data_IF_082992827796
#
_entry.id   IF_082992827796
#
_cell.length_a   1.000
_cell.length_b   1.000
_cell.length_c   1.000
_cell.angle_alpha   90.00
_cell.angle_beta   90.00
_cell.angle_gamma   90.00
#
_symmetry.space_group_name_H-M   'P 1'
#
loop_
_entity.id
_entity.type
_entity.pdbx_description
1 polymer ?
#
# COMPACT_ATOMS: atom_id res chain seq x y z
N UNK A 1 9.11 -8.65 -3.08
CA UNK A 1 9.61 -7.46 -2.83
C UNK A 1 11.51 -7.95 -2.43
N UNK A 2 12.86 -6.76 -2.90
CA UNK A 2 14.15 -7.12 -2.11
C UNK A 2 14.08 -6.17 -1.38
N UNK A 3 14.55 -6.97 0.04
CA UNK A 3 15.16 -6.54 1.40
C UNK A 3 16.64 -6.42 1.55
N UNK A 4 17.43 -5.92 1.87
CA UNK A 4 18.75 -5.34 2.01
C UNK A 4 19.17 -4.78 3.11
N UNK A 5 20.14 -5.08 4.21
CA UNK A 5 21.01 -3.95 5.27
C UNK A 5 21.88 -3.55 4.03
N UNK A 6 22.06 -2.51 3.79
CA UNK A 6 23.25 -1.83 3.10
C UNK A 6 24.69 -0.86 3.75
N UNK A 7 25.48 -1.15 3.65
CA UNK A 7 26.89 -0.58 4.28
C UNK A 7 27.00 0.96 3.54
N UNK A 8 25.80 1.71 3.89
CA UNK A 8 25.83 2.80 3.15
C UNK A 8 24.71 3.42 3.87
N UNK A 9 25.02 5.11 4.19
CA UNK A 9 24.43 6.02 4.98
C UNK A 9 23.29 5.86 3.77
N UNK A 10 22.25 5.95 5.60
CA UNK A 10 20.79 6.65 4.95
C UNK A 10 20.36 7.57 4.27
N UNK A 11 21.09 8.64 4.49
CA UNK A 11 21.26 9.79 3.49
C UNK A 11 21.64 9.45 1.83
N UNK A 12 22.89 8.75 1.66
CA UNK A 12 23.28 8.65 0.20
C UNK A 12 22.05 7.43 -0.18
N UNK A 13 21.62 6.59 0.42
CA UNK A 13 20.61 5.57 -0.14
C UNK A 13 19.29 6.75 -0.49
N UNK A 14 19.05 7.36 0.07
CA UNK A 14 17.99 8.90 -0.06
C UNK A 14 18.21 9.20 -1.80
N UNK A 15 19.27 9.45 -1.77
CA UNK A 15 19.56 10.42 -2.73
C UNK A 15 19.68 9.11 -4.12
N UNK A 16 20.68 8.29 -4.17
CA UNK A 16 20.64 7.17 -4.97
C UNK A 16 18.86 7.06 -5.17
N UNK A 17 18.26 6.69 -4.53
CA UNK A 17 16.54 6.25 -4.79
C UNK A 17 15.82 7.33 -5.59
N UNK A 18 16.62 8.84 -4.95
CA UNK A 18 15.58 9.91 -5.12
C UNK A 18 16.39 10.10 -7.01
N UNK A 19 17.82 10.14 -6.81
CA UNK A 19 18.01 10.54 -7.92
C UNK A 19 18.26 9.29 -9.19
N UNK A 20 17.18 7.98 -9.09
CA UNK A 20 17.00 7.05 -10.06
C UNK A 20 15.50 7.43 -10.16
N UNK A 21 14.38 7.78 -9.37
CA UNK A 21 13.41 7.88 -9.55
C UNK A 21 13.42 9.48 -10.23
N UNK A 22 13.99 10.38 -10.30
CA UNK A 22 14.18 11.64 -10.88
C UNK A 22 14.35 11.22 -12.42
N UNK A 23 15.81 10.42 -12.37
CA UNK A 23 16.52 10.36 -14.02
C UNK A 23 15.53 9.21 -14.61
N UNK A 24 14.73 8.44 -14.21
CA UNK A 24 13.74 7.87 -14.76
C UNK A 24 12.42 8.62 -14.82
N UNK A 25 11.98 9.69 -14.62
CA UNK A 25 10.91 10.31 -14.55
C UNK A 25 9.50 9.60 -14.05
N UNK A 26 10.33 8.51 -12.87
CA UNK A 26 8.93 8.23 -11.91
C UNK A 26 8.48 9.38 -11.09
N UNK A 27 7.12 9.34 -10.91
CA UNK A 27 6.27 9.99 -10.11
C UNK A 27 6.16 9.41 -8.91
N UNK A 28 6.33 10.26 -7.79
CA UNK A 28 6.56 9.33 -6.16
C UNK A 28 5.51 10.63 -5.11
N UNK A 29 5.08 9.64 -4.37
CA UNK A 29 4.54 10.50 -2.92
C UNK A 29 5.88 9.96 -2.05
N UNK A 30 6.17 11.08 -1.06
CA UNK A 30 7.49 11.34 -0.46
C UNK A 30 6.68 11.15 1.69
N UNK A 31 7.24 10.13 2.41
CA UNK A 31 6.27 10.25 3.68
C UNK A 31 7.95 9.82 4.44
N UNK A 32 8.24 10.72 5.15
CA UNK A 32 9.00 10.70 6.04
C UNK A 32 9.10 10.95 7.38
N UNK A 33 9.40 9.87 8.05
CA UNK A 33 9.14 9.70 10.19
C UNK A 33 10.82 9.94 10.38
N UNK A 34 10.59 11.07 11.13
CA UNK A 34 12.41 11.01 11.79
C UNK A 34 11.69 11.03 13.34
N UNK A 35 13.03 10.67 13.43
CA UNK A 35 12.80 10.01 15.51
C UNK A 35 14.10 10.96 16.15
N UNK A 36 15.07 11.34 15.74
CA UNK A 36 16.20 12.10 15.77
C UNK A 36 17.29 12.15 15.07
N UNK A 37 18.58 13.01 14.77
CA UNK A 37 19.17 13.26 13.77
C UNK A 37 20.00 12.05 12.62
N UNK A 38 20.24 10.87 13.78
CA UNK A 38 20.43 9.61 13.24
C UNK A 38 19.50 8.57 12.59
N UNK A 39 18.50 8.14 13.16
CA UNK A 39 17.16 7.23 12.87
C UNK A 39 16.12 8.56 12.19
N UNK A 40 16.11 7.68 11.20
CA UNK A 40 15.04 8.36 10.06
C UNK A 40 14.65 6.93 9.26
N UNK A 41 13.06 7.38 8.61
CA UNK A 41 12.66 6.26 7.46
C UNK A 41 11.99 6.28 6.63
N UNK A 42 12.58 6.30 5.31
CA UNK A 42 12.00 7.07 4.63
C UNK A 42 10.88 6.40 3.54
N UNK A 43 10.20 6.88 3.40
CA UNK A 43 9.07 5.83 2.42
C UNK A 43 8.82 6.38 0.92
N UNK A 44 8.71 6.24 -0.18
CA UNK A 44 8.45 6.41 -1.47
C UNK A 44 7.18 5.58 -2.15
N UNK A 45 6.30 6.33 -2.26
CA UNK A 45 5.18 5.78 -2.81
C UNK A 45 5.52 5.84 -4.62
N UNK A 46 5.45 4.78 -5.23
CA UNK A 46 5.56 4.91 -6.97
C UNK A 46 4.29 4.37 -7.29
N UNK A 47 4.31 4.23 -8.78
CA UNK A 47 3.05 3.51 -9.27
C UNK A 47 3.94 1.80 -9.72
N UNK A 48 4.92 1.81 -9.40
CA UNK A 48 5.33 0.76 -9.32
C UNK A 48 5.81 -0.22 -8.40
N UNK A 49 5.49 0.23 -7.01
CA UNK A 49 5.49 -0.17 -5.47
C UNK A 49 6.01 1.14 -4.56
N UNK A 50 6.06 0.17 -3.71
CA UNK A 50 6.77 1.20 -2.42
C UNK A 50 7.99 1.00 -2.03
N UNK A 51 8.57 1.77 -1.72
CA UNK A 51 10.28 1.66 -1.79
C UNK A 51 10.41 2.52 -0.33
N UNK A 52 11.29 1.19 0.63
CA UNK A 52 10.97 1.79 2.52
C UNK A 52 12.66 2.18 2.15
N UNK A 53 13.48 3.48 2.99
CA UNK A 53 14.34 3.13 3.19
C UNK A 53 14.60 3.50 4.79
N UNK A 54 15.13 2.91 5.44
CA UNK A 54 15.47 2.97 7.53
C UNK A 54 16.82 3.41 7.37
N UNK A 55 16.92 4.12 8.23
CA UNK A 55 18.47 5.00 8.60
C UNK A 55 18.90 4.04 9.83
N UNK A 56 19.66 2.84 10.12
CA UNK A 56 20.40 2.43 11.30
C UNK A 56 21.21 2.72 11.84
N UNK A 57 21.55 3.12 13.15
CA UNK A 57 22.65 3.41 13.81
C UNK A 57 23.78 2.74 13.61
N UNK A 58 25.09 3.80 13.53
CA UNK A 58 26.32 3.00 12.95
C UNK A 58 26.37 3.09 11.61
N UNK A 59 25.23 4.27 10.95
CA UNK A 59 25.56 4.70 9.27
C UNK A 59 25.21 3.64 8.40
N UNK A 60 24.80 2.54 8.55
CA UNK A 60 23.85 1.69 7.46
C UNK A 60 22.48 1.98 7.39
N UNK A 61 22.16 1.06 6.65
CA UNK A 61 20.70 1.49 6.52
C UNK A 61 20.02 0.10 5.98
N UNK A 62 18.81 0.04 6.06
CA UNK A 62 17.68 -0.96 5.27
C UNK A 62 17.14 -0.43 4.63
N UNK A 63 16.97 -1.28 3.08
CA UNK A 63 15.98 -1.10 1.84
C UNK A 63 15.00 -2.28 1.58
N UNK A 64 13.83 -1.53 1.31
CA UNK A 64 13.04 -2.52 0.45
C UNK A 64 12.61 -1.85 -0.52
N UNK A 65 12.66 -2.41 -1.35
CA UNK A 65 12.63 -2.22 -3.17
C UNK A 65 11.85 -3.53 -3.78
N UNK A 66 10.82 -2.62 -4.69
CA UNK A 66 9.48 -3.49 -5.12
C UNK A 66 10.48 -4.26 -6.08
N UNK A 67 10.61 -5.59 -6.86
CA UNK A 67 10.90 -6.58 -7.84
C UNK A 67 10.79 -5.50 -9.21
N UNK A 68 9.90 -5.23 -9.37
CA UNK A 68 9.56 -3.97 -10.51
C UNK A 68 10.80 -3.04 -11.28
N UNK A 69 11.63 -2.18 -10.14
CA UNK A 69 12.78 -1.63 -10.12
C UNK A 69 14.03 -2.64 -9.71
N UNK A 70 13.99 -3.65 -10.79
CA UNK A 70 15.41 -4.51 -10.36
C UNK A 70 16.67 -3.53 -11.40
N UNK A 71 16.65 -2.67 -12.20
CA UNK A 71 17.87 -1.73 -12.31
C UNK A 71 18.44 -0.82 -10.94
N UNK A 72 17.44 -0.02 -10.03
CA UNK A 72 17.82 0.42 -8.79
C UNK A 72 18.33 -1.18 -7.64
N UNK A 73 17.87 -1.88 -7.79
CA UNK A 73 18.24 -3.36 -7.25
C UNK A 73 20.18 -3.65 -7.73
N UNK A 74 20.26 -3.60 -8.90
CA UNK A 74 21.25 -3.95 -9.26
C UNK A 74 22.28 -2.64 -9.05
N UNK A 75 22.47 -1.67 -8.55
CA UNK A 75 22.40 -0.12 -8.15
C UNK A 75 23.14 -0.07 -6.86
N UNK A 76 22.46 -1.40 -6.02
CA UNK A 76 22.54 -1.34 -4.21
C UNK A 76 22.98 -2.81 -3.95
N UNK A 77 23.30 -3.91 -4.63
CA UNK A 77 23.33 -5.34 -4.54
C UNK A 77 24.93 -5.26 -4.28
N UNK A 78 25.55 -4.18 -4.63
CA UNK A 78 27.45 -4.35 -4.33
C UNK A 78 27.13 -3.87 -2.76
N UNK A 79 26.59 -3.41 -2.38
CA UNK A 79 26.75 -2.70 -1.27
C UNK A 79 26.09 -3.54 0.23
N UNK A 80 25.36 -4.67 -0.81
CA UNK A 80 24.70 -5.59 0.78
C UNK A 80 25.90 -6.27 1.80
N UNK A 81 24.95 -5.92 2.87
CA UNK A 81 25.60 -6.75 3.58
C UNK A 81 25.02 -7.96 4.76
N UNK A 82 25.38 -8.99 5.63
CA UNK A 82 24.48 -10.00 5.86
C UNK A 82 23.38 -9.56 6.94
N UNK A 83 23.93 -8.98 8.04
CA UNK A 83 22.95 -8.78 9.00
C UNK A 83 23.68 -7.30 9.83
N UNK A 84 22.32 -6.90 10.67
CA UNK A 84 22.79 -5.87 11.71
C UNK A 84 22.04 -6.03 12.98
N UNK A 85 22.10 -5.84 14.05
CA UNK A 85 21.81 -5.78 14.50
C UNK A 85 20.61 -4.72 15.09
N UNK A 86 19.43 -4.57 15.04
CA UNK A 86 17.96 -3.72 15.09
C UNK A 86 17.96 -3.55 16.55
N UNK A 87 18.19 -1.81 17.26
CA UNK A 87 17.65 -1.47 17.86
C UNK A 87 15.66 -1.43 18.55
N UNK A 88 15.30 -1.37 19.56
CA UNK A 88 13.62 -1.21 19.73
C UNK A 88 12.95 -0.36 18.89
N UNK A 89 14.26 1.15 18.85
CA UNK A 89 13.26 1.81 18.21
C UNK A 89 13.35 2.06 16.57
N UNK A 90 14.27 0.96 16.17
CA UNK A 90 14.54 0.84 14.55
C UNK A 90 13.16 -0.01 14.17
N UNK A 91 12.94 -0.79 15.11
CA UNK A 91 11.62 -2.18 15.31
C UNK A 91 10.47 -1.23 15.21
N UNK A 92 10.40 -0.20 15.85
CA UNK A 92 8.81 0.72 15.83
C UNK A 92 8.78 1.18 14.85
N UNK A 93 9.84 1.95 14.28
CA UNK A 93 9.99 2.51 12.91
C UNK A 93 9.75 2.14 11.77
N UNK A 94 10.82 0.94 11.39
CA UNK A 94 10.51 0.05 10.42
C UNK A 94 8.81 -0.22 10.44
N UNK A 95 7.73 -0.63 11.73
CA UNK A 95 6.78 -1.15 11.71
C UNK A 95 5.32 0.48 11.40
N UNK A 96 5.67 1.15 12.14
CA UNK A 96 5.17 3.03 11.28
C UNK A 96 5.29 2.31 9.73
N UNK A 97 6.22 2.45 9.32
CA UNK A 97 6.62 2.71 7.75
C UNK A 97 5.41 1.47 7.15
N UNK A 98 5.59 -0.07 7.50
CA UNK A 98 5.14 -1.22 6.94
C UNK A 98 3.73 -0.56 7.39
N UNK A 99 3.06 0.37 8.44
CA UNK A 99 1.67 0.53 8.14
C UNK A 99 0.96 1.48 7.23
N UNK A 100 2.44 2.21 7.44
CA UNK A 100 1.87 3.32 6.58
C UNK A 100 1.79 3.03 4.95
N UNK A 101 2.72 2.25 4.68
CA UNK A 101 2.84 1.26 3.42
C UNK A 101 1.35 0.87 2.97
N UNK A 102 0.69 -0.12 4.07
CA UNK A 102 -0.41 -0.63 4.23
C UNK A 102 -1.68 0.16 4.03
N UNK A 103 -1.67 1.11 4.61
CA UNK A 103 -2.66 2.04 4.35
C UNK A 103 -2.89 2.42 3.00
N UNK A 104 -1.92 3.17 2.45
CA UNK A 104 -1.92 3.88 0.66
C UNK A 104 -2.05 2.56 0.08
N UNK A 105 -1.48 1.13 0.26
CA UNK A 105 -2.57 -0.42 -0.49
C UNK A 105 -4.02 0.02 -0.67
N UNK A 106 -4.26 -0.16 0.67
CA UNK A 106 -5.56 -0.37 0.92
C UNK A 106 -6.41 1.23 0.36
N UNK A 107 -6.11 2.35 0.62
CA UNK A 107 -6.60 3.37 -0.18
C UNK A 107 -6.52 3.22 -1.89
N UNK A 108 -5.22 2.97 -2.14
CA UNK A 108 -5.08 2.48 -3.47
C UNK A 108 -6.73 1.41 -4.00
N UNK A 109 -6.34 0.34 -3.17
CA UNK A 109 -7.63 -0.97 -3.69
C UNK A 109 -8.95 -0.12 -3.84
N UNK A 110 -8.40 0.13 -2.77
CA UNK A 110 -10.14 1.16 -2.32
C UNK A 110 -11.16 1.99 -3.09
N UNK A 111 -10.29 3.01 -3.55
CA UNK A 111 -10.38 3.75 -4.56
C UNK A 111 -10.75 3.00 -5.81
N UNK A 112 -9.44 2.00 -6.56
CA UNK A 112 -10.12 1.45 -7.83
C UNK A 112 -11.09 0.52 -7.76
N UNK A 113 -11.46 0.28 -6.85
CA UNK A 113 -12.69 -0.59 -6.52
C UNK A 113 -14.07 -0.17 -6.61
N UNK A 114 -13.77 1.22 -6.44
CA UNK A 114 -15.06 2.61 -6.96
C UNK A 114 -15.03 2.83 -8.02
N UNK A 115 -13.82 3.03 -8.81
CA UNK A 115 -13.73 3.42 -9.90
C UNK A 115 -14.37 2.26 -10.86
N UNK A 116 -14.10 1.04 -10.63
CA UNK A 116 -14.15 0.05 -11.43
C UNK A 116 -15.85 -0.27 -11.12
N UNK A 117 -16.66 -0.55 -10.38
CA UNK A 117 -17.49 -0.33 -9.72
C UNK A 117 -18.79 0.64 -10.46
N UNK A 118 -18.11 1.75 -10.31
CA UNK A 118 -19.56 3.22 -10.97
C UNK A 118 -18.81 2.63 -12.58
N UNK A 119 -17.83 2.06 -13.18
CA UNK A 119 -17.63 1.96 -14.67
C UNK A 119 -18.57 0.83 -15.06
N UNK A 120 -18.92 0.03 -13.97
CA UNK A 120 -19.75 -1.69 -14.43
C UNK A 120 -21.17 -0.75 -14.45
N UNK A 121 -21.72 0.14 -13.25
CA UNK A 121 -22.94 0.64 -13.34
C UNK A 121 -23.25 1.38 -14.49
N UNK A 122 -22.36 2.15 -15.11
CA UNK A 122 -22.59 3.10 -16.43
C UNK A 122 -22.17 2.02 -17.63
N UNK A 123 -22.05 1.20 -17.41
CA UNK A 123 -22.22 0.02 -18.42
C UNK A 123 -23.07 -0.52 -18.57
N UNK A 124 -23.59 -1.10 -17.50
CA UNK A 124 -25.08 -1.69 -17.38
C UNK A 124 -26.60 -1.00 -18.01
N UNK A 125 -26.13 0.37 -17.60
CA UNK A 125 -27.71 1.32 -17.37
C UNK A 125 -26.85 1.09 -19.41
N UNK A 126 -25.83 1.37 -19.93
CA UNK A 126 -26.22 1.32 -21.59
C UNK A 126 -26.22 0.04 -22.42
N UNK A 127 -26.23 -0.89 -21.67
CA UNK A 127 -26.21 -2.07 -22.19
C UNK A 127 -27.63 -2.97 -21.67
N UNK A 128 -28.45 -2.18 -20.49
CA UNK A 128 -29.54 -2.91 -20.73
C UNK A 128 -30.54 -3.73 -21.38
N UNK A 129 -30.57 -2.84 -22.24
CA UNK A 129 -31.53 -4.05 -23.50
C UNK A 129 -30.99 -5.21 -24.48
N UNK A 130 -29.54 -5.57 -23.89
CA UNK A 130 -28.71 -6.33 -24.56
C UNK A 130 -28.44 -7.61 -23.53
N UNK A 131 -28.54 -7.16 -21.87
CA UNK A 131 -28.33 -8.13 -21.31
C UNK A 131 -29.20 -9.47 -20.59
N UNK A 132 -30.27 -9.23 -21.30
CA UNK A 132 -31.34 -10.41 -21.41
C UNK A 132 -31.01 -11.43 -22.21
N UNK A 133 -30.21 -11.11 -23.69
CA UNK A 133 -30.66 -11.67 -24.85
C UNK A 133 -28.91 -12.31 -24.10
N UNK A 134 -27.92 -11.69 -23.85
CA UNK A 134 -26.26 -12.02 -23.57
C UNK A 134 -26.08 -12.42 -22.21
N UNK A 135 -26.51 -13.03 -21.14
CA UNK A 135 -26.17 -13.06 -20.09
C UNK A 135 -24.70 -13.66 -19.59
N UNK A 136 -23.95 -14.06 -20.76
CA UNK A 136 -22.41 -13.90 -20.97
C UNK A 136 -21.70 -12.46 -20.54
N UNK A 137 -22.59 -11.48 -20.69
CA UNK A 137 -22.35 -10.18 -20.62
C UNK A 137 -22.01 -9.91 -18.84
N UNK A 138 -23.19 -10.09 -18.64
CA UNK A 138 -23.53 -9.94 -17.24
C UNK A 138 -22.39 -10.49 -16.39
N UNK A 139 -21.41 -11.99 -16.80
CA UNK A 139 -20.33 -12.58 -16.25
C UNK A 139 -19.86 -11.43 -16.09
N UNK A 140 -18.73 -10.73 -17.56
CA UNK A 140 -18.15 -10.17 -17.61
C UNK A 140 -18.32 -9.17 -16.66
N UNK A 141 -19.41 -8.25 -16.24
CA UNK A 141 -19.64 -7.19 -16.13
C UNK A 141 -19.23 -7.18 -14.25
N UNK A 142 -19.88 -8.53 -13.89
CA UNK A 142 -19.61 -8.92 -12.62
C UNK A 142 -18.04 -9.59 -11.82
N UNK A 143 -17.47 -9.80 -12.45
CA UNK A 143 -15.87 -9.80 -12.55
C UNK A 143 -15.21 -8.68 -12.32
N UNK A 144 -15.50 -7.96 -13.22
CA UNK A 144 -14.96 -6.41 -13.45
C UNK A 144 -14.18 -5.81 -11.91
N UNK A 145 -15.26 -5.48 -10.89
CA UNK A 145 -15.30 -4.75 -10.11
C UNK A 145 -14.16 -5.70 -9.16
N UNK A 146 -13.77 -7.02 -9.14
CA UNK A 146 -12.88 -8.03 -8.62
C UNK A 146 -11.33 -7.65 -9.11
N UNK A 147 -11.53 -6.83 -10.62
CA UNK A 147 -9.71 -6.82 -11.25
C UNK A 147 -8.57 -6.22 -10.28
N UNK A 148 -9.38 -5.16 -9.88
CA UNK A 148 -8.48 -4.70 -8.49
C UNK A 148 -7.95 -5.32 -7.73
N UNK A 149 -8.30 -6.54 -7.22
CA UNK A 149 -7.99 -7.47 -6.47
C UNK A 149 -6.73 -8.29 -6.69
N UNK A 150 -6.35 -8.30 -8.21
CA UNK A 150 -5.67 -8.96 -8.82
C UNK A 150 -4.12 -8.13 -8.57
N UNK A 151 -4.13 -6.93 -8.39
CA UNK A 151 -3.15 -6.25 -8.06
C UNK A 151 -2.69 -6.10 -6.51
N UNK A 152 -3.33 -6.58 -6.14
CA UNK A 152 -3.63 -6.65 -4.28
C UNK A 152 -4.27 -7.89 -4.08
N UNK A 153 -3.64 -8.87 -4.20
CA UNK A 153 -3.79 -10.46 -4.08
C UNK A 153 -4.00 -11.04 -2.60
N UNK A 154 -3.45 -9.80 -1.59
CA UNK A 154 -3.55 -9.98 -0.34
C UNK A 154 -4.65 -9.38 0.84
N UNK A 155 -5.57 -8.90 -0.18
CA UNK A 155 -6.78 -8.32 -0.33
C UNK A 155 -7.65 -9.45 -0.21
N UNK A 156 -8.72 -9.81 0.88
CA UNK A 156 -10.23 -10.54 0.28
C UNK A 156 -11.01 -9.60 -0.54
N UNK A 157 -12.06 -10.47 -1.15
CA UNK A 157 -12.66 -9.83 -1.96
C UNK A 157 -14.12 -9.06 -0.62
N UNK A 158 -14.68 -8.07 -1.21
CA UNK A 158 -15.98 -7.53 -0.30
C UNK A 158 -17.18 -8.64 -0.33
N UNK A 159 -18.06 -8.72 0.77
CA UNK A 159 -17.39 -7.56 1.81
C UNK A 159 -16.67 -8.08 2.99
N UNK A 160 -16.42 -9.12 2.89
CA UNK A 160 -15.28 -10.06 3.77
C UNK A 160 -13.84 -9.01 3.79
N UNK A 161 -13.63 -8.24 2.86
CA UNK A 161 -12.74 -7.22 2.61
C UNK A 161 -12.74 -5.94 3.84
N UNK A 162 -13.50 -5.23 3.87
CA UNK A 162 -13.69 -4.35 5.00
C UNK A 162 -13.33 -5.03 6.88
N UNK A 163 -14.12 -6.15 6.76
CA UNK A 163 -13.97 -6.51 8.20
C UNK A 163 -12.81 -7.29 8.16
N UNK A 164 -11.88 -7.61 7.58
CA UNK A 164 -10.69 -8.19 7.60
C UNK A 164 -9.76 -7.28 7.38
N UNK A 165 -9.89 -6.37 6.60
CA UNK A 165 -8.71 -5.27 6.53
C UNK A 165 -8.90 -4.16 7.58
N UNK A 166 -10.08 -3.70 8.59
CA UNK A 166 -10.65 -3.30 9.65
C UNK A 166 -9.10 -4.17 10.55
N UNK A 167 -10.05 -5.15 10.87
CA UNK A 167 -8.95 -5.87 12.07
C UNK A 167 -7.92 -6.26 11.81
N UNK A 168 -7.24 -6.06 10.67
CA UNK A 168 -5.76 -6.69 10.60
C UNK A 168 -4.93 -5.37 10.65
N UNK A 169 -5.71 -3.96 10.48
CA UNK A 169 -5.27 -2.34 10.72
C UNK A 169 -5.15 -2.30 12.24
N UNK A 170 -6.34 -2.31 12.52
CA UNK A 170 -6.73 -1.93 13.85
C UNK A 170 -5.80 -3.07 15.10
N UNK A 171 -5.05 -4.67 14.76
CA UNK A 171 -3.99 -4.77 15.45
C UNK A 171 -2.86 -4.83 14.89
N UNK A 172 -2.27 -3.96 13.63
CA UNK A 172 -0.89 -3.17 13.19
C UNK A 172 -1.15 -2.22 14.23
N UNK A 173 -2.08 -1.24 14.40
CA UNK A 173 -1.88 0.13 14.86
C UNK A 173 -1.68 -0.32 16.65
N UNK A 174 -1.92 -1.82 17.37
CA UNK A 174 -2.12 -2.01 18.95
C UNK A 174 -0.72 -2.30 18.92
N UNK A 175 -0.24 -3.26 18.14
CA UNK A 175 1.58 -3.61 17.76
C UNK A 175 2.25 -2.50 17.79
N UNK A 176 1.63 -1.38 17.21
CA UNK A 176 2.56 0.18 17.39
C UNK A 176 2.47 0.67 18.38
N UNK A 177 1.52 0.92 18.86
CA UNK A 177 0.65 1.15 20.52
C UNK A 177 1.83 0.67 21.55
N UNK A 178 1.93 -0.78 21.12
CA UNK A 178 2.53 -1.71 22.25
C UNK A 178 4.30 -0.94 22.35
N UNK A 179 4.95 -1.20 21.15
CA UNK A 179 5.93 -0.92 20.53
C UNK A 179 6.26 0.63 21.21
N UNK A 180 5.66 1.55 21.27
CA UNK A 180 5.48 2.98 21.25
C UNK A 180 6.00 3.22 23.18
N UNK A 181 5.45 2.37 23.39
CA UNK A 181 5.24 2.01 24.92
C UNK A 181 6.48 2.03 25.27
N UNK A 182 7.80 1.01 24.91
CA UNK A 182 9.31 0.67 24.88
C UNK A 182 9.91 1.79 24.51
N UNK A 183 9.59 3.14 23.99
CA UNK A 183 9.92 3.63 23.54
C UNK A 183 10.36 5.04 24.22
N UNK A 184 11.53 5.16 24.86
CA UNK A 184 11.88 6.62 25.69
C UNK A 184 11.81 7.93 25.29
N UNK A 185 11.43 8.43 23.80
CA UNK A 185 10.75 9.64 23.41
C UNK A 185 9.82 9.33 22.43
N UNK A 186 8.87 10.42 23.27
CA UNK A 186 7.58 10.25 22.25
C UNK A 186 7.96 11.10 20.82
N UNK A 187 7.47 10.57 19.97
CA UNK A 187 7.41 10.84 17.97
C UNK A 187 6.03 10.68 17.73
N UNK A 188 6.24 11.27 16.67
CA UNK A 188 5.29 12.00 15.28
C UNK A 188 4.05 10.56 15.34
N UNK A 189 3.00 10.61 16.04
CA UNK A 189 2.07 9.30 15.69
C UNK A 189 1.61 9.29 14.25
N UNK A 190 1.41 8.00 14.11
CA UNK A 190 1.04 7.53 12.80
C UNK A 190 -0.41 7.96 12.85
N UNK A 191 -0.91 8.83 11.93
CA UNK A 191 -2.21 9.44 12.07
C UNK A 191 -3.13 7.84 11.45
N UNK A 192 -4.10 7.37 12.18
CA UNK A 192 -5.23 6.71 11.53
C UNK A 192 -5.77 7.50 10.92
N UNK A 193 -6.11 7.26 9.31
CA UNK A 193 -6.73 8.01 8.41
C UNK A 193 -8.22 7.47 8.55
N UNK A 194 -9.44 8.13 9.20
CA UNK A 194 -10.54 8.11 9.12
C UNK A 194 -11.21 7.81 8.27
N UNK A 195 -10.37 8.67 7.01
CA UNK A 195 -10.68 8.48 5.46
C UNK A 195 -10.42 7.14 5.11
N UNK A 196 -9.32 6.41 5.19
CA UNK A 196 -9.42 4.95 4.80
C UNK A 196 -10.60 4.36 5.03
N UNK A 197 -11.02 4.33 6.34
CA UNK A 197 -12.71 3.46 7.00
C UNK A 197 -13.46 3.98 5.63
N UNK A 198 -13.94 5.67 5.63
CA UNK A 198 -15.10 5.97 4.92
C UNK A 198 -15.03 5.46 3.40
N UNK A 199 -13.09 5.41 2.58
CA UNK A 199 -13.51 4.70 1.32
C UNK A 199 -13.52 3.52 0.98
N UNK A 200 -13.79 2.92 2.46
CA UNK A 200 -13.46 0.94 2.33
C UNK A 200 -15.60 0.68 2.72
N UNK A 201 -16.01 1.75 3.28
CA UNK A 201 -17.34 1.62 3.23
C UNK A 201 -18.26 1.87 1.93
N UNK A 202 -17.89 3.27 1.60
CA UNK A 202 -17.94 3.73 0.34
C UNK A 202 -17.98 2.55 -0.80
N UNK A 203 -17.11 2.03 -1.22
CA UNK A 203 -16.38 1.01 -2.15
C UNK A 203 -17.28 -0.38 -1.96
N UNK A 204 -18.27 -0.54 -0.70
CA UNK A 204 -19.03 -1.85 -0.20
C UNK A 204 -20.39 -1.33 -0.82
N UNK A 205 -20.50 -0.26 -0.05
CA UNK A 205 -21.81 0.14 -0.61
C UNK A 205 -22.19 0.19 -2.34
N UNK A 206 -20.98 0.86 -3.45
CA UNK A 206 -21.19 0.95 -4.45
C UNK A 206 -21.19 -0.13 -5.38
N UNK A 207 -20.19 -0.70 -4.71
CA UNK A 207 -20.40 -2.47 -5.36
C UNK A 207 -21.95 -3.81 -5.13
N UNK A 208 -22.01 -3.07 -3.39
CA UNK A 208 -23.55 -4.07 -3.59
C UNK A 208 -24.77 -3.31 -4.91
N UNK A 209 -24.96 -1.92 -4.30
CA UNK A 209 -25.64 -1.01 -5.49
C UNK A 209 -25.45 -1.83 -6.96
N UNK A 210 -24.07 -1.88 -7.02
CA UNK A 210 -23.91 -2.37 -8.44
C UNK A 210 -24.73 -3.88 -9.07
N UNK A 211 -24.32 -4.80 -8.03
CA UNK A 211 -24.77 -5.65 -8.37
C UNK A 211 -26.09 -6.10 -8.30
N UNK A 212 -26.68 -5.35 -7.38
CA UNK A 212 -28.07 -5.17 -7.14
C UNK A 212 -28.80 -4.92 -8.53
N UNK A 213 -27.97 -3.72 -8.99
CA UNK A 213 -28.42 -3.05 -10.52
C UNK A 213 -28.51 -3.79 -11.69
N UNK A 214 -27.22 -4.77 -11.90
CA UNK A 214 -27.04 -5.39 -12.51
C UNK A 214 -27.94 -6.73 -12.65
N UNK A 215 -28.10 -7.04 -11.46
CA UNK A 215 -29.35 -8.17 -11.64
C UNK A 215 -30.57 -8.22 -11.96
N UNK A 216 -31.09 -6.55 -11.78
CA UNK A 216 -32.75 -6.39 -11.73
C UNK A 216 -32.67 -5.93 -13.08
N UNK A 217 -31.82 -5.20 -14.15
CA UNK A 217 -31.46 -5.12 -15.34
C UNK A 217 -31.35 -6.16 -16.04
N UNK A 218 -31.67 -7.92 -15.74
CA UNK A 218 -31.44 -8.85 -16.40
C UNK A 218 -32.67 -9.82 -16.14
N UNK A 219 -33.69 -9.41 -15.50
CA UNK A 219 -34.40 -9.99 -15.20
C UNK A 219 -35.61 -8.92 -16.14
#
# INVERSE_FOLDING_TARGET
MWKAYLRLKGEDAGKFVEDFLRKNRFKYEKYSVRVDSETKVLLYRTRLGSIIIQYLHGGNCYVEIPLMLKPLIRLLEDKKIEEVQKTVSEKYYFKVAELQKNIWNLETLSYSFIASTVFVMILVLALSAFLKEYPIILFFLLVIPFIPLARFPSYSPPPVYAIVQYSRLRREFREVEELEQMVSKKVEKPIFPKKVAYILVLSIVVWALSITYALLSSL
#
